data_IF_240645285682
#
_entry.id   IF_240645285682
#
_cell.length_a   1.000
_cell.length_b   1.000
_cell.length_c   1.000
_cell.angle_alpha   90.00
_cell.angle_beta   90.00
_cell.angle_gamma   90.00
#
_symmetry.space_group_name_H-M   'P 1'
#
loop_
_entity.id
_entity.type
_entity.pdbx_description
1 polymer ?
#
# COMPACT_ATOMS: atom_id res chain seq x y z
N UNK A 1 -16.38 20.42 -16.29
CA UNK A 1 -15.66 19.41 -16.69
C UNK A 1 -14.16 20.40 -16.13
N UNK A 2 -13.50 19.30 -15.07
CA UNK A 2 -12.25 19.55 -14.94
C UNK A 2 -11.10 19.76 -16.25
N UNK A 3 -10.70 20.64 -16.01
CA UNK A 3 -9.53 21.56 -17.48
C UNK A 3 -8.44 20.41 -17.18
N UNK A 4 -8.34 19.18 -17.65
CA UNK A 4 -6.56 18.85 -17.12
C UNK A 4 -7.21 17.15 -17.32
N UNK A 5 -5.85 16.61 -18.08
CA UNK A 5 -6.04 14.86 -18.16
C UNK A 5 -6.02 14.30 -16.61
N UNK A 6 -6.62 13.14 -16.78
CA UNK A 6 -6.22 12.40 -15.32
C UNK A 6 -5.03 11.98 -15.23
N UNK A 7 -4.69 11.90 -13.73
CA UNK A 7 -3.01 10.87 -13.49
C UNK A 7 -3.90 9.88 -12.65
N UNK A 8 -3.93 8.99 -12.96
CA UNK A 8 -4.11 7.53 -12.18
C UNK A 8 -2.82 7.20 -11.57
N UNK A 9 -2.65 7.25 -10.29
CA UNK A 9 -1.62 6.87 -9.37
C UNK A 9 -2.29 5.56 -8.91
N UNK A 10 -1.49 4.80 -9.25
CA UNK A 10 -1.01 3.03 -8.50
C UNK A 10 -0.14 2.75 -7.56
N UNK A 11 -1.01 2.24 -6.36
CA UNK A 11 0.09 1.78 -5.12
C UNK A 11 -0.63 0.47 -5.25
N UNK A 12 0.61 -0.48 -4.88
CA UNK A 12 0.15 -2.01 -4.80
C UNK A 12 0.76 -2.09 -3.27
N UNK A 13 -0.11 -2.57 -2.58
CA UNK A 13 0.24 -2.86 -1.10
C UNK A 13 0.69 -4.45 -1.26
N UNK A 14 1.33 -4.91 -0.68
CA UNK A 14 2.00 -6.22 -1.02
C UNK A 14 2.06 -6.91 0.43
N UNK A 15 1.60 -7.38 0.82
CA UNK A 15 1.57 -8.70 2.23
C UNK A 15 2.80 -9.59 2.09
N UNK A 16 4.19 -8.94 1.91
CA UNK A 16 5.06 -9.80 1.22
C UNK A 16 5.56 -10.86 2.48
N UNK A 17 5.22 -11.81 2.15
CA UNK A 17 5.06 -13.46 3.12
C UNK A 17 5.75 -14.19 2.72
N UNK A 18 7.32 -13.88 2.28
CA UNK A 18 8.33 -15.56 1.41
C UNK A 18 7.70 -16.94 2.78
N UNK A 19 7.61 -16.21 3.92
CA UNK A 19 7.56 -17.75 4.48
C UNK A 19 6.21 -18.63 4.37
N UNK A 20 5.17 -18.08 3.55
CA UNK A 20 4.05 -18.17 4.20
C UNK A 20 3.70 -19.93 3.07
N UNK A 21 2.50 -20.47 3.89
CA UNK A 21 2.02 -21.56 3.24
C UNK A 21 0.83 -22.21 3.80
N UNK A 22 0.21 -23.12 3.06
CA UNK A 22 -0.99 -23.04 3.85
C UNK A 22 -1.28 -23.78 5.07
N UNK A 23 -0.26 -24.39 6.24
CA UNK A 23 0.05 -24.69 6.87
C UNK A 23 1.15 -24.95 7.21
N UNK A 24 1.63 -24.08 8.16
CA UNK A 24 2.53 -23.25 8.72
C UNK A 24 3.87 -22.43 7.97
N UNK A 25 4.99 -22.66 8.50
CA UNK A 25 5.86 -21.55 7.55
C UNK A 25 7.10 -22.46 6.72
N UNK A 26 7.26 -22.09 5.31
CA UNK A 26 8.24 -22.38 5.10
C UNK A 26 10.13 -22.06 6.06
N UNK A 27 11.16 -22.77 5.16
CA UNK A 27 12.15 -23.13 6.01
C UNK A 27 12.65 -21.76 5.27
N UNK A 28 14.19 -21.14 5.61
CA UNK A 28 14.69 -19.70 5.37
C UNK A 28 14.90 -20.43 3.75
N UNK A 29 15.94 -21.69 3.55
CA UNK A 29 16.57 -22.10 2.23
C UNK A 29 14.87 -22.27 1.17
N UNK A 30 13.81 -22.22 1.83
CA UNK A 30 12.71 -22.15 0.88
C UNK A 30 12.36 -21.01 0.69
N UNK A 31 12.24 -20.23 1.98
CA UNK A 31 11.87 -18.61 1.13
C UNK A 31 12.88 -17.79 0.48
N UNK A 32 14.29 -17.91 0.35
CA UNK A 32 15.22 -17.50 -0.16
C UNK A 32 14.91 -17.90 -1.71
N UNK A 33 15.03 -19.25 -2.32
CA UNK A 33 14.45 -19.91 -3.35
C UNK A 33 12.86 -19.22 -4.00
N UNK A 34 12.03 -18.90 -3.15
CA UNK A 34 10.57 -18.12 -3.40
C UNK A 34 10.81 -16.84 -3.86
N UNK A 35 11.88 -15.94 -2.95
CA UNK A 35 12.20 -14.76 -3.16
C UNK A 35 13.30 -14.46 -4.21
N UNK A 36 14.29 -15.31 -4.78
CA UNK A 36 14.44 -15.15 -6.19
C UNK A 36 13.75 -15.60 -7.23
N UNK A 37 12.41 -16.22 -7.12
CA UNK A 37 11.76 -16.43 -8.25
C UNK A 37 10.75 -15.72 -8.36
N UNK A 38 10.38 -14.67 -7.26
CA UNK A 38 9.60 -13.94 -6.88
C UNK A 38 10.55 -12.33 -7.97
N UNK A 39 11.92 -11.90 -7.36
CA UNK A 39 12.48 -11.16 -8.39
C UNK A 39 12.90 -11.07 -9.69
N UNK A 40 13.12 -12.39 -10.00
CA UNK A 40 12.92 -12.90 -11.40
C UNK A 40 11.57 -12.28 -12.20
N UNK A 41 10.63 -12.93 -11.80
CA UNK A 41 8.91 -11.94 -11.99
C UNK A 41 9.03 -10.51 -11.78
N UNK A 42 9.17 -10.14 -11.07
CA UNK A 42 9.15 -8.78 -10.97
C UNK A 42 9.97 -7.72 -11.86
N UNK A 43 11.41 -8.32 -12.05
CA UNK A 43 11.97 -7.99 -13.59
C UNK A 43 11.44 -8.24 -14.51
N UNK A 44 10.91 -9.20 -14.88
CA UNK A 44 10.55 -9.41 -16.41
C UNK A 44 9.04 -8.74 -16.61
N UNK A 45 7.84 -8.56 -15.49
CA UNK A 45 7.44 -7.94 -15.49
C UNK A 45 7.59 -6.04 -15.58
N UNK A 46 8.83 -5.71 -14.45
CA UNK A 46 8.91 -4.26 -14.67
C UNK A 46 9.69 -3.66 -15.97
N UNK A 47 10.11 -4.68 -16.22
CA UNK A 47 10.99 -4.43 -17.76
C UNK A 47 9.64 -4.55 -18.99
N UNK A 48 8.77 -5.68 -19.26
CA UNK A 48 7.46 -4.96 -20.02
C UNK A 48 6.87 -4.07 -19.74
N UNK A 49 6.30 -3.95 -18.94
CA UNK A 49 5.13 -2.65 -17.75
C UNK A 49 5.51 -1.72 -17.48
N UNK A 50 5.94 -0.17 -18.00
CA UNK A 50 6.60 0.70 -17.46
C UNK A 50 4.91 2.15 -17.93
N UNK A 51 5.42 2.57 -16.46
CA UNK A 51 3.93 3.75 -17.07
C UNK A 51 4.75 4.95 -17.38
N UNK A 52 3.87 6.14 -17.57
CA UNK A 52 4.22 7.43 -18.74
C UNK A 52 5.37 7.78 -18.37
N UNK A 53 6.07 7.75 -17.34
CA UNK A 53 7.02 8.25 -16.85
C UNK A 53 8.38 7.15 -16.91
N UNK A 54 8.07 6.09 -17.10
CA UNK A 54 9.32 5.20 -17.34
C UNK A 54 9.40 4.35 -16.37
N UNK A 55 8.48 4.42 -15.53
CA UNK A 55 8.62 3.86 -14.44
C UNK A 55 8.13 2.18 -14.37
N UNK A 56 8.60 1.14 -13.68
CA UNK A 56 8.22 -0.11 -13.81
C UNK A 56 7.51 -0.23 -13.51
N UNK A 57 6.68 -1.34 -13.51
CA UNK A 57 5.27 -1.66 -12.71
C UNK A 57 5.89 -2.54 -11.04
N UNK A 58 5.86 -2.25 -9.94
CA UNK A 58 6.54 -2.25 -8.82
C UNK A 58 5.67 -2.09 -7.70
N UNK A 59 6.00 -2.50 -6.81
CA UNK A 59 4.84 -2.34 -5.39
C UNK A 59 5.41 -2.02 -4.12
N UNK A 60 4.55 -1.68 -2.99
CA UNK A 60 5.33 -1.47 -1.98
C UNK A 60 5.32 -2.80 -1.41
N UNK A 61 6.08 -3.47 -0.22
CA UNK A 61 6.51 -4.57 0.38
C UNK A 61 6.60 -4.52 1.27
N UNK A 62 5.45 -5.28 2.33
CA UNK A 62 5.25 -4.68 3.81
C UNK A 62 5.81 -6.35 4.26
N UNK A 63 7.07 -6.05 4.82
CA UNK A 63 7.60 -7.19 5.10
C UNK A 63 7.56 -7.35 6.66
N UNK A 64 7.14 -8.64 6.88
CA UNK A 64 6.63 -9.06 8.60
C UNK A 64 7.67 -8.40 9.34
N UNK A 65 7.94 -7.63 10.35
CA UNK A 65 9.14 -7.32 11.43
C UNK A 65 9.17 -8.50 12.11
N UNK A 66 8.14 -9.26 12.59
CA UNK A 66 8.47 -10.48 13.42
C UNK A 66 8.87 -11.88 12.80
N UNK A 67 8.95 -11.32 11.18
CA UNK A 67 10.01 -12.37 10.60
C UNK A 67 11.50 -12.11 9.89
N UNK A 68 12.12 -11.71 10.58
CA UNK A 68 13.38 -10.97 10.29
C UNK A 68 14.32 -11.95 10.04
N UNK A 69 14.61 -11.98 8.84
CA UNK A 69 15.77 -12.64 8.20
C UNK A 69 17.27 -11.79 7.44
N UNK A 70 18.17 -11.40 7.97
CA UNK A 70 18.93 -10.79 6.82
C UNK A 70 19.09 -10.91 5.57
N UNK A 71 19.47 -12.25 5.42
CA UNK A 71 19.04 -12.88 3.47
C UNK A 71 18.33 -12.03 3.04
N UNK A 72 16.90 -12.26 3.51
CA UNK A 72 16.09 -12.14 2.71
C UNK A 72 15.46 -10.38 2.38
N UNK A 73 16.10 -9.53 3.99
CA UNK A 73 16.46 -8.12 3.41
C UNK A 73 17.45 -7.87 2.93
N UNK A 74 18.37 -8.03 2.50
CA UNK A 74 19.95 -8.24 1.59
C UNK A 74 18.70 -8.08 0.42
N UNK A 75 18.73 -9.29 -0.20
CA UNK A 75 17.61 -9.24 -1.60
C UNK A 75 16.62 -8.31 -1.72
N UNK A 76 16.06 -8.16 -0.65
CA UNK A 76 14.77 -6.99 -1.28
C UNK A 76 15.54 -5.64 -0.86
N UNK A 77 16.48 -5.71 -0.40
CA UNK A 77 17.10 -3.84 -0.89
C UNK A 77 17.47 -3.91 -1.93
N UNK A 78 18.17 -5.23 -2.86
CA UNK A 78 18.44 -5.12 -4.12
C UNK A 78 17.84 -5.23 -5.16
N UNK A 79 16.37 -5.57 -4.42
CA UNK A 79 15.43 -5.09 -5.63
C UNK A 79 14.86 -3.65 -5.68
N UNK A 80 14.96 -3.38 -4.13
CA UNK A 80 15.04 -1.82 -4.43
C UNK A 80 15.31 -0.80 -5.18
N UNK A 81 16.91 -1.38 -5.31
CA UNK A 81 18.13 -0.46 -6.16
C UNK A 81 17.99 -1.17 -7.27
N UNK A 82 17.24 -1.69 -8.04
CA UNK A 82 16.84 -1.80 -8.95
C UNK A 82 15.50 -1.53 -9.47
N UNK A 83 14.95 -0.51 -8.42
CA UNK A 83 13.66 -0.21 -9.06
C UNK A 83 12.44 -0.90 -9.16
N UNK A 84 12.12 -2.14 -8.96
CA UNK A 84 11.25 -3.04 -8.46
C UNK A 84 10.45 -3.02 -7.04
N UNK A 85 10.48 -2.13 -6.63
CA UNK A 85 9.58 -1.83 -5.04
C UNK A 85 10.14 -1.31 -3.90
N UNK A 86 9.45 -0.95 -3.30
CA UNK A 86 10.10 -0.29 -1.96
C UNK A 86 10.01 -1.43 -1.00
N UNK A 87 10.75 -1.40 0.11
CA UNK A 87 10.54 -2.27 1.68
C UNK A 87 9.59 -1.63 2.77
N UNK A 88 8.87 -1.99 3.25
CA UNK A 88 7.62 -1.30 4.19
C UNK A 88 7.80 -2.46 5.40
N UNK A 89 6.73 -1.82 6.53
CA UNK A 89 6.93 -2.34 8.00
C UNK A 89 5.11 -3.11 7.98
N UNK A 90 5.20 -4.38 7.88
CA UNK A 90 4.24 -5.13 8.17
C UNK A 90 4.53 -5.85 9.15
N UNK A 91 3.37 -6.02 9.99
CA UNK A 91 3.20 -6.54 12.17
C UNK A 91 2.14 -7.88 12.05
N UNK A 92 2.35 -8.80 12.10
CA UNK A 92 1.32 -9.84 12.84
C UNK A 92 1.75 -9.62 14.51
N UNK A 93 0.62 -9.40 15.22
CA UNK A 93 0.36 -9.35 16.51
C UNK A 93 -0.61 -9.54 17.49
N UNK A 94 -0.39 -9.71 18.55
CA UNK A 94 -1.78 -9.97 19.31
C UNK A 94 -2.42 -11.26 19.03
N UNK A 95 -2.00 -12.36 18.38
CA UNK A 95 -2.79 -13.60 17.80
C UNK A 95 -3.28 -14.94 18.44
N UNK A 96 -2.08 -15.04 19.08
CA UNK A 96 -2.37 -15.98 20.35
C UNK A 96 -3.00 -15.21 21.79
N UNK A 97 -2.71 -13.92 22.15
CA UNK A 97 -3.15 -13.24 22.73
C UNK A 97 -3.05 -11.84 23.04
N UNK A 98 -3.38 -10.95 23.36
CA UNK A 98 -3.25 -9.31 23.23
C UNK A 98 -2.07 -9.06 23.33
N UNK A 99 -1.64 -7.79 22.65
CA UNK A 99 -0.15 -7.39 22.56
C UNK A 99 -0.24 -6.51 23.70
N UNK A 100 1.01 -5.92 23.83
CA UNK A 100 1.33 -5.00 24.36
C UNK A 100 1.91 -3.51 24.04
N UNK A 101 1.57 -2.34 24.33
CA UNK A 101 1.67 -1.05 23.70
C UNK A 101 3.66 -1.00 23.73
N UNK A 102 3.90 -1.57 24.57
CA UNK A 102 5.67 -1.53 24.82
C UNK A 102 6.25 -2.90 24.33
N UNK A 103 5.85 -4.13 23.72
CA UNK A 103 6.26 -4.81 23.25
C UNK A 103 6.01 -4.22 21.45
N UNK A 104 4.92 -4.03 21.11
CA UNK A 104 4.60 -3.01 19.61
C UNK A 104 5.83 -2.13 19.76
N UNK A 105 5.97 -1.24 20.77
CA UNK A 105 6.88 -0.26 20.21
C UNK A 105 8.40 -0.77 20.40
N UNK A 106 8.76 -1.98 20.94
CA UNK A 106 9.91 -2.62 20.76
C UNK A 106 10.20 -3.27 19.33
N UNK A 107 9.40 -4.33 18.85
CA UNK A 107 9.80 -4.78 17.28
C UNK A 107 9.17 -3.36 16.21
N UNK A 108 8.26 -2.38 16.47
CA UNK A 108 9.12 -1.42 15.62
C UNK A 108 9.94 -0.47 15.42
N UNK A 109 10.26 -0.25 16.77
CA UNK A 109 11.61 0.50 16.67
C UNK A 109 12.73 -0.48 16.01
N UNK A 110 12.97 -1.67 16.55
CA UNK A 110 14.15 -2.39 15.97
C UNK A 110 14.08 -2.97 14.78
N UNK A 111 12.80 -3.20 14.54
CA UNK A 111 12.61 -3.31 13.11
C UNK A 111 13.05 -2.43 12.04
N UNK A 112 12.55 -1.14 12.25
CA UNK A 112 12.99 0.18 11.96
C UNK A 112 14.48 0.58 11.68
N UNK A 113 14.70 0.41 12.33
CA UNK A 113 16.42 0.79 12.69
C UNK A 113 17.17 -0.40 12.05
N UNK A 114 16.71 -1.24 12.33
CA UNK A 114 17.25 -2.50 11.35
C UNK A 114 17.17 -1.98 9.65
N UNK A 115 15.51 -2.16 8.91
CA UNK A 115 15.82 -1.73 7.94
C UNK A 115 16.44 -0.68 7.39
N UNK A 116 16.33 0.36 8.45
CA UNK A 116 17.58 1.94 7.84
C UNK A 116 18.73 1.53 7.84
N UNK A 117 19.40 1.27 9.08
CA UNK A 117 20.93 0.87 9.37
C UNK A 117 21.30 0.23 8.05
N UNK A 118 21.00 -1.22 8.83
CA UNK A 118 21.32 -2.37 7.78
C UNK A 118 21.43 -2.78 6.34
N UNK A 119 19.59 -2.18 5.83
CA UNK A 119 19.97 -2.50 4.84
C UNK A 119 19.54 -1.58 3.62
N UNK A 120 19.70 -0.55 4.31
CA UNK A 120 19.49 1.27 3.57
C UNK A 120 18.43 1.34 2.94
N UNK A 121 17.20 0.82 3.70
CA UNK A 121 15.82 0.70 2.97
C UNK A 121 15.25 2.00 3.30
N UNK A 122 13.87 2.01 3.85
CA UNK A 122 12.92 3.21 4.17
C UNK A 122 13.34 4.68 3.53
N UNK A 123 12.62 6.07 4.49
CA UNK A 123 13.09 7.06 4.36
C UNK A 123 12.78 8.08 5.58
N UNK A 124 13.31 9.54 4.71
CA UNK A 124 13.69 10.47 5.83
C UNK A 124 12.68 11.45 5.41
N UNK A 125 12.15 12.09 6.15
CA UNK A 125 11.73 13.68 6.38
C UNK A 125 12.09 14.61 5.84
N UNK A 126 11.99 15.13 4.62
CA UNK A 126 12.67 16.22 3.79
C UNK A 126 14.62 15.42 4.10
N UNK A 127 14.98 14.60 4.01
CA UNK A 127 16.34 13.96 4.25
C UNK A 127 16.78 14.07 5.90
N UNK A 128 15.66 14.14 6.72
CA UNK A 128 16.58 14.47 8.21
C UNK A 128 15.57 13.21 8.91
N UNK A 129 16.19 13.81 10.18
CA UNK A 129 15.18 12.64 11.39
C UNK A 129 15.58 11.27 11.58
N UNK A 130 14.31 10.67 12.03
CA UNK A 130 14.55 9.43 12.45
C UNK A 130 13.65 8.78 10.91
N UNK A 131 14.11 7.33 10.50
CA UNK A 131 13.26 7.07 9.53
C UNK A 131 12.00 7.05 9.60
N UNK A 132 11.47 7.07 8.31
CA UNK A 132 9.68 6.86 8.23
C UNK A 132 9.32 5.75 7.06
N UNK A 133 8.54 4.92 7.94
CA UNK A 133 8.15 4.50 7.05
C UNK A 133 6.30 4.01 7.24
N UNK A 134 5.64 3.32 6.24
CA UNK A 134 4.65 2.85 6.00
C UNK A 134 4.10 1.96 6.73
N UNK A 135 3.07 1.56 7.08
CA UNK A 135 2.43 0.40 8.03
C UNK A 135 1.19 -0.65 7.19
N UNK A 136 1.17 -1.58 7.19
CA UNK A 136 0.32 -2.64 6.78
C UNK A 136 0.04 -3.57 8.58
N UNK A 137 -1.21 -3.44 9.05
CA UNK A 137 -1.66 -4.17 10.33
C UNK A 137 -1.68 -5.65 9.78
N UNK A 138 -0.88 -6.78 9.48
CA UNK A 138 -1.26 -7.90 8.97
C UNK A 138 -2.59 -9.25 9.38
N UNK A 139 -2.72 -8.68 10.47
CA UNK A 139 -4.12 -9.36 10.69
C UNK A 139 -5.30 -8.15 11.25
N UNK A 140 -5.00 -6.85 9.90
CA UNK A 140 -6.59 -6.14 9.63
C UNK A 140 -6.89 -5.35 10.78
N UNK A 141 -6.49 -5.55 11.72
CA UNK A 141 -7.37 -5.12 13.00
C UNK A 141 -6.71 -3.97 13.96
N UNK A 142 -6.23 -3.25 13.07
CA UNK A 142 -5.63 -1.83 12.67
C UNK A 142 -6.02 -0.76 14.37
N UNK A 143 -5.34 -0.51 15.39
CA UNK A 143 -5.89 0.04 16.44
C UNK A 143 -6.65 -0.57 17.15
N UNK A 144 -6.57 -1.90 17.55
CA UNK A 144 -7.18 -3.00 18.61
C UNK A 144 -9.27 -2.94 17.73
N UNK A 145 -8.75 -2.68 16.56
CA UNK A 145 -10.70 -2.64 16.05
C UNK A 145 -10.72 -3.83 15.80
N UNK A 146 -10.08 -5.16 16.35
CA UNK A 146 -11.21 -6.51 16.90
C UNK A 146 -11.44 -6.85 18.26
N UNK A 147 -11.63 -5.96 18.95
CA UNK A 147 -11.61 -5.58 20.22
C UNK A 147 -10.75 -7.02 21.24
N UNK A 148 -9.61 -6.65 21.28
CA UNK A 148 -8.43 -7.02 21.67
C UNK A 148 -7.97 -8.55 20.53
N UNK A 149 -8.47 -8.90 19.91
CA UNK A 149 -8.18 -10.03 18.95
C UNK A 149 -7.21 -9.60 17.73
N UNK A 150 -6.05 -10.03 17.99
CA UNK A 150 -5.34 -9.86 16.42
C UNK A 150 -4.10 -8.69 16.82
N UNK A 151 -4.69 -7.94 17.88
CA UNK A 151 -3.68 -6.54 18.00
C UNK A 151 -3.54 -6.74 19.58
N UNK A 152 -4.41 -5.93 20.52
CA UNK A 152 -4.71 -5.85 22.09
C UNK A 152 -4.31 -4.12 22.28
N UNK A 153 -3.63 -3.62 21.21
CA UNK A 153 -3.09 -2.21 21.91
C UNK A 153 -4.26 -1.10 21.36
N UNK A 154 -4.66 -0.22 22.29
CA UNK A 154 -5.88 0.87 21.94
C UNK A 154 -4.99 1.86 21.51
N UNK A 155 -4.07 2.51 22.03
CA UNK A 155 -2.81 3.54 21.54
C UNK A 155 -2.26 3.32 20.13
N UNK A 156 -2.40 2.35 19.48
CA UNK A 156 -1.19 1.68 18.61
C UNK A 156 -1.09 2.67 17.77
N UNK A 157 -2.02 3.65 16.88
CA UNK A 157 -1.92 4.79 15.90
C UNK A 157 -1.20 6.05 16.79
N UNK A 158 -0.97 6.20 18.37
CA UNK A 158 0.00 6.62 18.86
C UNK A 158 1.10 6.32 18.57
N UNK A 159 1.55 5.06 19.30
CA UNK A 159 2.79 4.48 18.97
C UNK A 159 3.74 4.61 17.23
N UNK A 160 2.50 3.96 16.57
CA UNK A 160 3.02 4.12 15.02
C UNK A 160 3.32 5.65 14.55
N UNK A 161 2.34 6.63 15.03
CA UNK A 161 2.84 7.93 14.70
C UNK A 161 4.13 8.07 15.32
N UNK A 162 4.61 8.36 16.66
CA UNK A 162 6.02 8.48 17.30
C UNK A 162 7.34 8.00 17.16
N UNK A 163 6.61 6.49 16.28
CA UNK A 163 8.08 5.41 16.08
C UNK A 163 7.99 5.88 14.13
N UNK A 164 7.74 6.83 14.11
CA UNK A 164 7.79 7.17 12.33
C UNK A 164 6.87 6.86 11.04
N UNK A 165 5.60 5.91 11.67
CA UNK A 165 4.76 5.96 10.60
C UNK A 165 4.21 6.98 9.59
N UNK A 166 4.54 7.35 8.58
CA UNK A 166 3.78 8.35 8.20
C UNK A 166 2.69 7.92 7.48
N UNK A 167 1.77 6.58 7.32
CA UNK A 167 0.90 6.19 6.16
C UNK A 167 0.78 4.77 6.85
N UNK A 168 -0.68 4.19 6.90
CA UNK A 168 -1.59 3.00 6.79
C UNK A 168 -1.60 2.73 5.69
N UNK A 169 -1.64 1.40 5.49
CA UNK A 169 -1.91 0.94 4.24
C UNK A 169 -3.07 -0.35 4.76
N UNK A 170 -3.38 -0.46 5.55
CA UNK A 170 -4.54 -1.61 5.93
C UNK A 170 -5.76 -1.91 5.49
N UNK A 171 -6.64 -0.87 4.90
CA UNK A 171 -7.32 -0.51 4.47
C UNK A 171 -8.11 -0.61 3.00
N UNK A 172 -8.62 -1.02 2.24
CA UNK A 172 -10.19 -1.81 3.19
C UNK A 172 -9.61 -3.12 3.73
N UNK A 173 -10.72 -3.60 4.46
CA UNK A 173 -10.40 -4.88 5.45
C UNK A 173 -11.65 -5.53 5.11
N UNK A 174 -12.84 -5.24 4.40
CA UNK A 174 -14.17 -5.47 4.09
C UNK A 174 -13.77 -6.79 3.53
N UNK A 175 -14.66 -7.85 4.10
CA UNK A 175 -15.74 -7.28 4.51
C UNK A 175 -15.53 -7.89 6.41
N UNK A 176 -14.41 -7.95 6.59
CA UNK A 176 -14.30 -8.71 8.32
C UNK A 176 -14.82 -6.89 9.24
N UNK A 177 -14.89 -7.60 10.28
CA UNK A 177 -15.57 -6.57 11.68
C UNK A 177 -14.40 -5.17 11.95
N UNK A 178 -13.05 -5.68 11.44
CA UNK A 178 -12.28 -4.40 11.55
C UNK A 178 -12.41 -3.40 10.44
N UNK A 179 -13.28 -3.23 9.34
CA UNK A 179 -13.78 -2.29 8.41
C UNK A 179 -14.21 -1.48 8.93
N UNK A 180 -13.60 -0.18 9.44
CA UNK A 180 -14.52 0.95 9.50
C UNK A 180 -15.03 1.66 8.37
N UNK A 181 -16.11 2.79 9.00
CA UNK A 181 -16.83 3.50 7.89
C UNK A 181 -16.38 4.53 6.79
N UNK A 182 -14.74 4.70 7.03
CA UNK A 182 -14.04 5.91 6.34
C UNK A 182 -14.09 4.96 4.71
N UNK A 183 -13.97 5.59 3.95
CA UNK A 183 -14.63 4.66 2.67
C UNK A 183 -13.84 5.44 1.81
N UNK A 184 -12.84 5.31 0.82
CA UNK A 184 -12.37 5.53 -0.46
C UNK A 184 -11.97 7.08 -0.50
N UNK A 185 -10.89 7.57 0.37
CA UNK A 185 -10.71 8.48 0.93
C UNK A 185 -9.21 8.35 1.42
N UNK A 186 -8.24 9.59 1.47
CA UNK A 186 -6.72 9.41 2.27
C UNK A 186 -7.49 10.12 3.04
N UNK A 187 -7.08 10.34 4.53
CA UNK A 187 -7.51 11.42 5.27
C UNK A 187 -6.42 10.93 7.16
N UNK A 188 -6.53 12.14 7.84
CA UNK A 188 -6.05 11.52 8.96
C UNK A 188 -6.80 10.90 10.12
N UNK A 189 -6.41 10.71 10.65
CA UNK A 189 -7.49 10.44 11.92
C UNK A 189 -8.14 11.51 12.47
N UNK A 190 -9.55 11.18 12.96
CA UNK A 190 -10.54 11.95 13.61
C UNK A 190 -10.69 11.89 15.36
N UNK A 191 -10.27 11.18 15.64
CA UNK A 191 -10.54 10.40 17.19
C UNK A 191 -8.82 10.56 17.86
N UNK A 192 -8.80 10.70 19.27
CA UNK A 192 -7.39 10.83 19.59
C UNK A 192 -6.63 9.52 19.34
N UNK A 193 -5.34 9.69 19.34
CA UNK A 193 -4.49 8.58 18.61
C UNK A 193 -4.16 7.20 19.87
N UNK A 194 -4.42 7.73 20.99
CA UNK A 194 -4.19 6.73 22.09
C UNK A 194 -5.32 6.10 22.42
N UNK A 195 -6.56 6.28 21.69
CA UNK A 195 -7.37 5.39 21.91
C UNK A 195 -7.91 4.49 20.51
N UNK A 196 -8.35 3.03 21.22
CA UNK A 196 -8.98 2.24 19.65
C UNK A 196 -9.47 3.11 18.84
N UNK A 197 -9.49 2.46 17.11
CA UNK A 197 -10.13 2.20 16.54
C UNK A 197 -10.39 4.33 16.09
N UNK A 198 -9.05 4.85 16.12
CA UNK A 198 -9.46 6.23 16.27
C UNK A 198 -9.77 6.76 14.46
N UNK A 199 -9.28 5.94 13.82
CA UNK A 199 -9.26 5.62 12.25
C UNK A 199 -11.01 5.76 11.62
N UNK A 200 -11.89 5.30 12.88
CA UNK A 200 -12.93 5.45 12.44
C UNK A 200 -13.76 6.57 12.03
N UNK A 201 -13.22 7.52 12.08
CA UNK A 201 -13.63 8.83 11.91
C UNK A 201 -12.47 9.60 11.48
N UNK A 202 -12.45 10.62 10.49
CA UNK A 202 -11.28 11.43 9.84
C UNK A 202 -11.38 12.54 9.22
N UNK A 203 -10.53 13.12 8.48
CA UNK A 203 -10.75 14.48 8.00
C UNK A 203 -10.05 14.24 6.55
N UNK A 204 -10.55 14.08 5.23
CA UNK A 204 -10.07 14.12 4.41
C UNK A 204 -8.83 15.29 4.09
N UNK A 205 -7.90 14.59 3.24
CA UNK A 205 -6.77 15.65 3.23
C UNK A 205 -7.41 16.69 1.84
N UNK A 206 -6.70 17.75 1.97
CA UNK A 206 -7.40 19.06 0.82
C UNK A 206 -6.34 19.88 0.43
N UNK A 207 -6.49 20.21 -0.71
CA UNK A 207 -5.06 21.28 -1.10
C UNK A 207 -5.18 22.27 -0.32
N UNK A 208 -4.31 23.29 -0.24
CA UNK A 208 -3.91 24.36 0.51
C UNK A 208 -4.47 23.66 2.10
N UNK A 209 -4.38 22.74 2.32
CA UNK A 209 -4.22 22.36 3.67
C UNK A 209 -3.90 22.11 4.61
N UNK A 210 -3.67 22.33 6.32
CA UNK A 210 -2.85 21.97 7.27
C UNK A 210 -1.77 21.03 7.42
N UNK A 211 -0.83 21.03 7.49
CA UNK A 211 0.03 19.27 7.70
C UNK A 211 -0.96 18.60 8.71
N UNK A 212 -1.34 17.83 7.97
CA UNK A 212 -1.78 16.49 8.71
C UNK A 212 -1.23 15.51 10.09
N UNK A 213 -2.38 15.18 11.04
CA UNK A 213 -1.34 14.24 11.98
C UNK A 213 -1.37 12.86 10.95
N UNK A 214 -0.18 12.09 11.23
CA UNK A 214 0.44 10.88 10.74
C UNK A 214 0.18 9.99 11.96
N UNK A 215 0.05 8.86 11.35
CA UNK A 215 0.25 8.78 9.64
C UNK A 215 -1.15 8.76 9.09
N UNK A 216 -1.30 9.10 7.81
CA UNK A 216 -2.33 9.13 7.00
C UNK A 216 -2.89 7.99 6.53
N UNK A 217 -4.33 7.39 7.10
CA UNK A 217 -4.51 6.60 6.34
C UNK A 217 -5.44 6.73 4.46
N UNK A 218 -4.71 5.61 3.88
CA UNK A 218 -4.80 5.18 2.66
C UNK A 218 -5.33 4.29 2.68
N UNK A 219 -7.14 4.75 2.09
CA UNK A 219 -8.06 3.59 1.19
C UNK A 219 -7.85 2.98 0.62
N UNK A 220 -7.88 1.84 -0.05
CA UNK A 220 -8.38 1.34 -1.11
C UNK A 220 -9.56 1.08 -1.85
N UNK A 221 -9.85 0.70 -3.00
CA UNK A 221 -11.45 1.10 -3.47
C UNK A 221 -12.06 -0.15 -2.64
N UNK A 222 -13.11 0.18 -1.88
CA UNK A 222 -14.60 -0.34 -1.22
C UNK A 222 -15.40 0.16 -2.20
N UNK A 223 -16.15 -0.65 -3.18
CA UNK A 223 -17.22 -0.26 -4.11
C UNK A 223 -17.92 -1.43 -4.20
N UNK A 224 -19.19 -1.22 -4.51
CA UNK A 224 -20.25 -2.23 -5.17
C UNK A 224 -19.85 -2.70 -6.84
N UNK A 225 -19.34 -4.15 -6.72
CA UNK A 225 -19.53 -4.42 -8.14
C UNK A 225 -20.93 -5.12 -8.82
N UNK A 226 -21.45 -4.35 -9.54
CA UNK A 226 -23.12 -4.80 -9.88
C UNK A 226 -22.77 -5.29 -11.29
N UNK A 227 -21.77 -6.46 -11.15
CA UNK A 227 -21.69 -6.85 -12.88
C UNK A 227 -22.73 -8.19 -12.93
N UNK A 228 -22.67 -8.59 -11.33
CA UNK A 228 -22.89 -10.03 -11.08
C UNK A 228 -24.89 -10.24 -11.35
N UNK A 229 -25.34 -10.92 -12.22
CA UNK A 229 -26.62 -11.18 -12.64
C UNK A 229 -27.22 -13.24 -11.37
N UNK A 230 -28.19 -12.69 -10.88
CA UNK A 230 -28.76 -13.96 -10.61
C UNK A 230 -30.01 -14.24 -11.03
N UNK A 231 -30.68 -14.84 -12.09
CA UNK A 231 -31.92 -15.21 -12.31
C UNK A 231 -32.72 -14.07 -13.25
N UNK A 232 -31.73 -12.83 -14.05
CA UNK A 232 -31.42 -11.87 -14.00
C UNK A 232 -31.92 -10.85 -13.26
N UNK A 233 -31.63 -10.67 -12.27
CA UNK A 233 -31.59 -9.37 -11.16
C UNK A 233 -30.15 -9.21 -10.57
N UNK A 234 -29.69 -7.58 -11.02
CA UNK A 234 -28.23 -7.35 -10.41
C UNK A 234 -28.18 -7.79 -8.48
N UNK A 235 -26.85 -8.71 -8.49
CA UNK A 235 -26.43 -9.33 -6.97
C UNK A 235 -25.21 -8.19 -6.96
N UNK A 236 -25.16 -7.23 -6.44
CA UNK A 236 -23.62 -6.73 -5.95
C UNK A 236 -22.71 -7.50 -5.13
N UNK A 237 -21.86 -7.22 -5.07
CA UNK A 237 -20.22 -8.79 -4.77
C UNK A 237 -19.80 -7.09 -4.07
N UNK A 238 -18.46 -7.42 -3.51
CA UNK A 238 -18.00 -5.86 -2.80
C UNK A 238 -16.53 -6.38 -3.79
N UNK A 239 -15.63 -4.74 -4.68
CA UNK A 239 -14.76 -4.83 -5.17
C UNK A 239 -13.74 -3.69 -4.33
N UNK A 240 -12.49 -4.42 -3.71
CA UNK A 240 -11.80 -4.37 -2.34
C UNK A 240 -10.92 -3.88 -3.26
N UNK A 241 -10.39 -3.91 -4.46
CA UNK A 241 -9.07 -3.89 -5.02
C UNK A 241 -7.85 -5.46 -5.29
N UNK A 242 -8.71 -5.98 -4.29
CA UNK A 242 -7.53 -7.61 -4.31
C UNK A 242 -6.94 -7.71 -5.46
N UNK A 243 -5.81 -8.06 -5.72
CA UNK A 243 -5.02 -8.69 -6.54
C UNK A 243 -4.94 -10.13 -6.97
N UNK A 244 -5.78 -11.09 -6.99
CA UNK A 244 -6.08 -12.35 -7.23
C UNK A 244 -6.60 -13.38 -8.42
N UNK A 245 -6.14 -14.39 -8.06
CA UNK A 245 -6.98 -15.41 -9.25
C UNK A 245 -8.16 -15.89 -9.90
N UNK A 246 -8.63 -15.19 -8.74
CA UNK A 246 -10.37 -15.69 -9.03
C UNK A 246 -11.21 -14.34 -8.66
N UNK A 247 -10.09 -13.02 -8.85
CA UNK A 247 -11.03 -12.22 -9.70
C UNK A 247 -10.43 -11.26 -11.19
N UNK A 248 -10.69 -11.68 -11.83
CA UNK A 248 -9.91 -11.12 -13.56
C UNK A 248 -9.81 -9.99 -13.24
N UNK A 249 -8.70 -9.14 -13.75
CA UNK A 249 -8.82 -7.67 -14.20
C UNK A 249 -8.92 -7.66 -16.03
N UNK A 250 -10.04 -6.39 -15.74
CA UNK A 250 -10.19 -5.86 -17.00
C UNK A 250 -10.79 -4.59 -17.03
N UNK A 251 -10.44 -3.92 -18.36
CA UNK A 251 -11.12 -2.27 -18.24
C UNK A 251 -12.42 -2.21 -17.40
N UNK A 252 -13.64 -2.84 -17.34
CA UNK A 252 -14.41 -2.40 -16.48
C UNK A 252 -13.73 -2.73 -14.52
N UNK A 253 -13.49 -3.44 -14.27
CA UNK A 253 -12.66 -3.35 -13.26
C UNK A 253 -11.69 -2.18 -13.24
N UNK A 254 -10.95 -2.37 -14.08
CA UNK A 254 -9.98 -0.56 -14.37
C UNK A 254 -10.86 0.51 -13.59
N UNK A 255 -12.07 1.17 -14.58
CA UNK A 255 -12.86 1.74 -14.38
C UNK A 255 -13.99 1.64 -12.58
N UNK A 256 -14.21 0.75 -12.33
CA UNK A 256 -14.75 0.91 -11.25
C UNK A 256 -13.64 1.40 -10.06
N UNK A 257 -12.15 0.91 -9.95
CA UNK A 257 -11.62 1.49 -9.06
C UNK A 257 -11.33 3.49 -9.45
N UNK A 258 -11.09 3.53 -10.44
CA UNK A 258 -11.15 4.81 -10.87
C UNK A 258 -12.34 5.76 -10.12
N UNK A 259 -13.82 4.86 -10.26
CA UNK A 259 -14.93 5.49 -9.92
C UNK A 259 -14.84 5.53 -8.20
N UNK A 260 -14.10 4.98 -7.44
CA UNK A 260 -13.97 5.21 -5.92
C UNK A 260 -13.65 6.52 -5.74
N UNK A 261 -13.16 6.99 -7.04
CA UNK A 261 -12.67 9.08 -6.63
C UNK A 261 -11.57 9.20 -5.57
N UNK A 262 -10.95 8.53 -5.04
CA UNK A 262 -9.73 8.59 -3.68
C UNK A 262 -9.35 9.88 -4.59
N UNK A 263 -9.09 11.29 -3.68
CA UNK A 263 -8.29 12.26 -4.29
C UNK A 263 -8.18 12.92 -3.25
N UNK A 264 -7.14 13.75 -3.57
CA UNK A 264 -7.03 15.45 -2.71
C UNK A 264 -8.32 16.18 -2.73
N UNK A 265 -9.12 16.67 -1.93
CA UNK A 265 -10.11 17.15 -2.34
C UNK A 265 -9.43 18.79 -2.87
N UNK A 266 -10.29 18.77 -3.56
CA UNK A 266 -9.71 19.85 -4.77
C UNK A 266 -8.73 19.43 -5.88
N UNK A 267 -8.53 18.05 -5.94
CA UNK A 267 -7.85 17.99 -6.80
C UNK A 267 -8.09 16.68 -7.28
N UNK A 268 -9.17 17.15 -8.08
CA UNK A 268 -10.17 15.57 -8.55
C UNK A 268 -9.26 15.00 -10.11
N UNK A 269 -8.74 15.55 -10.43
CA UNK A 269 -7.43 15.38 -11.73
C UNK A 269 -6.66 14.12 -11.28
N UNK A 270 -6.34 14.27 -9.83
CA UNK A 270 -5.21 13.06 -9.43
C UNK A 270 -5.93 12.13 -8.45
N UNK A 271 -6.22 10.82 -9.13
CA UNK A 271 -6.89 9.81 -8.71
C UNK A 271 -5.74 8.46 -8.32
N UNK A 272 -5.69 8.50 -6.76
CA UNK A 272 -5.19 7.40 -6.39
C UNK A 272 -6.03 6.16 -5.87
N UNK A 273 -5.17 5.08 -6.74
CA UNK A 273 -5.96 3.81 -6.10
C UNK A 273 -4.87 2.51 -5.78
N UNK A 274 -5.17 2.52 -4.43
CA UNK A 274 -4.80 1.80 -3.62
C UNK A 274 -4.84 0.14 -3.87
N UNK A 275 -4.80 -0.49 -4.37
CA UNK A 275 -5.02 -1.94 -4.60
C UNK A 275 -4.01 -2.78 -3.44
N UNK A 276 -4.08 -4.10 -3.26
CA UNK A 276 -3.34 -5.02 -1.89
C UNK A 276 -3.04 -6.25 -3.13
N UNK A 277 -2.05 -6.95 -2.33
CA UNK A 277 -1.92 -8.75 -2.80
C UNK A 277 -1.02 -9.39 -1.67
N UNK A 278 -1.22 -10.57 -1.61
CA UNK A 278 -0.27 -11.78 -1.06
C UNK A 278 0.58 -12.14 -2.63
N UNK A 279 2.02 -11.33 -2.33
CA UNK A 279 2.71 -11.90 -3.46
C UNK A 279 3.12 -13.11 -3.69
N UNK A 280 3.13 -13.99 -2.40
CA UNK A 280 3.82 -15.56 -2.02
C UNK A 280 2.10 -16.23 -2.12
N UNK A 281 1.39 -16.03 -2.62
CA UNK A 281 0.26 -16.83 -2.61
C UNK A 281 0.40 -17.86 -3.79
N UNK A 282 0.65 -19.13 -4.03
CA UNK A 282 1.10 -19.50 -5.42
C UNK A 282 -0.04 -19.54 -6.49
N UNK A 283 -1.60 -19.78 -5.99
CA UNK A 283 -2.50 -19.19 -6.87
C UNK A 283 -2.42 -17.92 -7.42
N UNK A 284 -2.30 -16.62 -6.83
CA UNK A 284 -2.52 -15.41 -7.08
C UNK A 284 -1.22 -14.65 -7.85
N UNK A 285 -0.34 -15.24 -7.74
CA UNK A 285 1.12 -14.72 -8.31
C UNK A 285 0.84 -14.43 -9.90
N UNK A 286 0.55 -15.13 -10.15
CA UNK A 286 0.02 -14.61 -12.03
C UNK A 286 -0.89 -13.15 -11.85
N UNK A 287 -1.76 -13.20 -10.91
CA UNK A 287 -2.57 -11.77 -10.95
C UNK A 287 -1.86 -10.71 -10.32
N UNK A 288 -1.16 -11.21 -9.40
CA UNK A 288 -0.12 -9.78 -8.38
C UNK A 288 1.18 -9.14 -9.51
N UNK A 289 2.08 -10.13 -9.78
CA UNK A 289 2.88 -9.67 -10.16
C UNK A 289 3.20 -10.54 -11.50
N UNK A 290 2.63 -11.34 -12.42
CA UNK A 290 3.37 -12.24 -13.07
C UNK A 290 2.28 -11.97 -14.61
N UNK A 291 2.29 -12.13 -15.64
CA UNK A 291 1.70 -12.59 -16.84
C UNK A 291 0.36 -12.01 -17.05
N UNK A 292 -0.71 -12.30 -15.61
CA UNK A 292 -2.19 -11.23 -15.51
C UNK A 292 -2.01 -10.16 -15.24
N UNK A 293 -0.78 -9.74 -14.51
CA UNK A 293 -0.53 -8.12 -14.17
C UNK A 293 0.24 -7.61 -15.11
N UNK A 294 1.41 -8.46 -16.20
CA UNK A 294 1.89 -8.03 -16.88
C UNK A 294 0.74 -7.41 -18.70
N UNK A 295 -0.15 -8.42 -18.54
CA UNK A 295 -1.24 -8.03 -19.58
C UNK A 295 -2.15 -6.91 -19.21
N UNK A 296 -2.76 -7.06 -18.23
CA UNK A 296 -3.84 -5.88 -17.59
C UNK A 296 -2.86 -4.35 -17.41
N UNK A 297 -1.93 -4.32 -16.71
CA UNK A 297 -1.50 -3.01 -16.69
C UNK A 297 -0.97 -2.54 -17.69
N UNK A 298 -0.08 -3.56 -19.10
CA UNK A 298 -0.23 -2.86 -20.37
C UNK A 298 -0.94 -2.34 -21.51
N UNK A 299 -2.47 -3.49 -21.24
CA UNK A 299 -4.16 -2.57 -21.50
C UNK A 299 -3.89 -1.82 -21.57
N UNK A 300 -4.00 -0.96 -19.84
CA UNK A 300 -4.73 0.37 -19.49
C UNK A 300 -3.84 1.84 -19.71
N UNK A 301 -2.13 1.06 -19.99
CA UNK A 301 -1.23 2.11 -20.22
C UNK A 301 -1.82 2.53 -21.49
N UNK A 302 -1.52 1.65 -22.05
CA UNK A 302 -1.57 1.52 -24.21
C UNK A 302 -3.14 2.29 -24.41
N UNK A 303 -4.39 1.84 -23.28
CA UNK A 303 -5.48 2.56 -23.65
C UNK A 303 -5.42 3.95 -23.61
N UNK A 304 -4.75 4.60 -21.76
CA UNK A 304 -4.57 5.57 -21.28
C UNK A 304 -3.91 6.27 -22.77
N UNK A 305 -2.88 6.10 -23.27
CA UNK A 305 -2.34 6.45 -24.34
C UNK A 305 -3.00 7.22 -25.85
N UNK A 306 -3.79 6.11 -26.18
CA UNK A 306 -4.85 5.76 -27.28
C UNK A 306 -5.98 6.79 -27.29
N UNK A 307 -6.55 7.08 -25.90
CA UNK A 307 -8.06 7.80 -25.41
C UNK A 307 -7.28 9.26 -25.66
N UNK A 308 -5.89 9.42 -24.90
CA UNK A 308 -5.60 10.43 -24.46
C UNK A 308 -6.15 10.79 -22.61
N UNK A 309 -7.42 10.06 -22.45
CA UNK A 309 -8.19 10.89 -21.42
C UNK A 309 -7.61 10.39 -19.66
N UNK A 310 -6.58 9.57 -19.95
CA UNK A 310 -5.84 9.49 -18.71
C UNK A 310 -4.34 9.35 -18.83
N UNK A 311 -3.52 9.12 -17.47
CA UNK A 311 -2.06 8.48 -17.30
C UNK A 311 -1.99 8.02 -16.44
N UNK A 312 -1.41 6.94 -16.42
CA UNK A 312 -1.15 6.06 -15.43
C UNK A 312 0.20 6.35 -14.92
N UNK A 313 0.42 6.19 -13.40
CA UNK A 313 1.04 6.26 -12.90
C UNK A 313 1.41 4.79 -11.93
N UNK A 314 2.82 4.50 -11.31
CA UNK A 314 3.05 3.29 -10.87
C UNK A 314 3.84 4.51 -9.63
N UNK A 315 3.30 4.17 -8.30
CA UNK A 315 4.02 4.40 -7.21
C UNK A 315 4.18 3.72 -5.87
N UNK A 316 5.08 3.83 -5.44
CA UNK A 316 5.28 3.06 -3.82
C UNK A 316 4.24 3.81 -2.83
N UNK A 317 4.35 3.32 -1.68
CA UNK A 317 3.55 4.14 -0.47
C UNK A 317 4.52 5.44 -0.01
N UNK A 318 5.27 5.67 0.17
CA UNK A 318 6.24 6.55 0.08
C UNK A 318 6.11 7.89 -0.97
N UNK A 319 5.96 7.10 -2.35
CA UNK A 319 5.68 8.22 -3.39
C UNK A 319 4.08 8.83 -3.28
N UNK A 320 3.62 8.01 -3.36
CA UNK A 320 1.69 8.02 -2.93
C UNK A 320 1.80 9.64 -2.15
N UNK A 321 2.47 9.23 -0.98
CA UNK A 321 2.61 10.02 0.15
C UNK A 321 3.56 11.62 -0.21
N UNK A 322 4.25 11.33 -0.74
CA UNK A 322 5.23 12.43 -1.08
C UNK A 322 4.21 13.10 -2.36
N UNK A 323 3.25 12.82 -3.04
CA UNK A 323 2.27 13.61 -4.21
C UNK A 323 1.14 13.99 -3.67
N UNK A 324 0.68 13.04 -2.69
CA UNK A 324 -0.46 13.48 -1.69
C UNK A 324 -0.22 14.69 -0.81
N UNK A 325 1.15 14.77 -0.48
CA UNK A 325 1.88 16.28 0.33
C UNK A 325 1.90 17.21 -0.74
N UNK A 326 2.47 16.90 -1.71
CA UNK A 326 2.40 17.78 -2.92
C UNK A 326 1.06 18.94 -2.96
N UNK A 327 -0.13 17.89 -2.94
CA UNK A 327 -1.30 18.19 -3.21
C UNK A 327 -1.37 19.18 -2.18
N UNK A 328 -1.49 18.80 -1.09
CA UNK A 328 -1.70 19.52 0.47
C UNK A 328 -1.05 20.95 0.23
N UNK A 329 0.36 20.84 -0.16
CA UNK A 329 1.03 22.00 -0.30
C UNK A 329 0.45 23.04 -1.24
N UNK A 330 -0.65 22.47 -2.41
CA UNK A 330 -0.82 23.54 -3.24
C UNK A 330 0.07 23.05 -4.80
N UNK A 331 1.57 22.69 -4.61
CA UNK A 331 2.02 22.19 -5.73
C UNK A 331 1.35 21.99 -7.04
N UNK A 332 1.89 22.65 -7.81
CA UNK A 332 1.58 22.40 -9.59
C UNK A 332 2.09 21.59 -10.60
N UNK A 333 1.90 20.67 -11.46
CA UNK A 333 2.94 20.17 -12.02
C UNK A 333 2.27 18.31 -12.47
N UNK A 334 2.68 18.06 -12.57
CA UNK A 334 2.61 16.32 -12.69
C UNK A 334 2.48 15.01 -11.78
N UNK A 335 2.09 14.17 -11.17
CA UNK A 335 2.54 12.98 -10.01
C UNK A 335 4.02 13.31 -10.19
N UNK A 336 4.52 12.48 -11.16
CA UNK A 336 6.21 12.47 -11.25
C UNK A 336 6.69 13.65 -10.54
N UNK A 337 6.70 14.87 -10.82
CA UNK A 337 7.43 15.65 -10.25
C UNK A 337 7.43 15.60 -8.53
N UNK A 338 7.02 14.81 -7.79
CA UNK A 338 6.10 14.99 -6.92
C UNK A 338 7.10 13.23 -5.82
N UNK A 339 7.44 12.63 -6.66
CA UNK A 339 7.55 10.96 -6.22
C UNK A 339 8.95 11.19 -4.87
N UNK A 340 9.59 12.41 -5.01
CA UNK A 340 10.49 12.19 -4.30
C UNK A 340 10.14 13.79 -3.28
N UNK A 341 9.26 14.03 -3.00
CA UNK A 341 8.92 15.59 -2.40
C UNK A 341 9.55 15.98 -1.14
N UNK A 342 9.01 15.28 -0.09
CA UNK A 342 9.63 15.10 1.44
C UNK A 342 9.98 14.02 1.78
N UNK A 343 9.32 12.48 1.59
CA UNK A 343 10.26 11.64 1.94
C UNK A 343 11.45 11.45 0.98
N UNK A 344 12.14 11.38 1.57
CA UNK A 344 14.00 10.86 0.72
C UNK A 344 14.19 9.29 0.95
N UNK A 345 14.51 8.44 0.06
CA UNK A 345 14.46 7.40 0.02
C UNK A 345 16.47 7.29 1.27
N UNK A 346 16.43 6.11 1.74
CA UNK A 346 17.51 6.36 2.48
C UNK A 346 18.96 5.90 1.89
N UNK A 347 18.41 4.93 0.23
CA UNK A 347 19.41 4.35 -0.51
C UNK A 347 19.96 5.26 -1.11
N UNK A 348 18.84 6.83 -1.54
CA UNK A 348 19.51 7.57 -2.52
C UNK A 348 20.30 8.47 -1.81
N UNK A 349 20.95 8.48 -0.85
CA UNK A 349 21.49 9.29 0.19
C UNK A 349 23.08 8.67 0.32
#
# INVERSE_FOLDING_TARGET
KAEGKKHIIFTVANHFEPSWKAQGFHDLPNQIRRLDEYHKMARATGEAVRDADGTKFRHTNFYPAEQYYPELLDKMAEMQAEGLGEVEIHLHHGVEKPDTAENLRNVLVEFRDVLAERHQCLSKMDGEGIPRWAFVHGNLALANSCGGKYCGVDEEMQILEETGCYVDMTMPSAPDQTQVPMLNQIYECGLPLDEAIPHRKGKSVAVFGNKPQLPLIFTGPLIFNWTRRIKGLPVPRIEDGALVHNQPMDIARFNRWVSANVTVKGRPEWVFVKLYCHGFFDHDQKACIGEGAKRFFSEIIENGEKTGDYKVHFASAREAFNIVSAAIDGKNGTPNDFRNYRLKAIMDE
#
